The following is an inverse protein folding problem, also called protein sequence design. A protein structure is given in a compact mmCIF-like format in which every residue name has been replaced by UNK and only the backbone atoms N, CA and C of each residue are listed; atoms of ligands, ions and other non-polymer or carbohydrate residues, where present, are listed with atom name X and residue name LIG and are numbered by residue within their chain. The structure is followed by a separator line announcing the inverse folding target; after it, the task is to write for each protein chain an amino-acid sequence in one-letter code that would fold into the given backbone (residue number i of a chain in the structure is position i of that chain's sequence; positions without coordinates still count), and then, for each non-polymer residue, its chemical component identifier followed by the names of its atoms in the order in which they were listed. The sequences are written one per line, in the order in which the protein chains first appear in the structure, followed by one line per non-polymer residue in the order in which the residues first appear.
data_IF_657849023027
#
_entry.id   IF_657849023027
#
_cell.length_a   1.000
_cell.length_b   1.000
_cell.length_c   1.000
_cell.angle_alpha   90.00
_cell.angle_beta   90.00
_cell.angle_gamma   90.00
#
_symmetry.space_group_name_H-M   'P 1'
#
loop_
_entity.id
_entity.type
_entity.pdbx_description
1 polymer ?
#
# COMPACT_ATOMS: atom_id res chain seq x y z
N UNK A 1 6.34 -8.90 -2.31
CA UNK A 1 5.57 -8.13 -3.22
C UNK A 1 4.94 -7.19 -2.24
N UNK A 2 5.08 -6.47 -3.24
CA UNK A 2 4.15 -5.17 -3.16
C UNK A 2 2.53 -4.30 -4.33
N UNK A 3 1.82 -4.36 -3.41
CA UNK A 3 0.07 -3.66 -3.97
C UNK A 3 -0.22 -2.94 -3.76
N UNK A 4 0.08 -1.32 -4.06
CA UNK A 4 -0.99 -0.47 -4.17
C UNK A 4 -2.46 -0.32 -4.97
N UNK A 5 -3.51 -0.64 -4.46
CA UNK A 5 -4.92 -0.75 -4.91
C UNK A 5 -6.14 0.31 -4.81
N UNK A 6 -7.00 0.72 -4.54
CA UNK A 6 -7.91 1.15 -4.30
C UNK A 6 -8.79 1.65 -5.73
N UNK A 7 -10.13 2.10 -4.96
CA UNK A 7 -11.67 2.60 -5.91
C UNK A 7 -11.08 4.09 -6.23
N UNK A 8 -11.30 4.71 -7.51
CA UNK A 8 -10.81 5.82 -7.82
C UNK A 8 -11.15 7.10 -6.93
N UNK A 9 -12.45 6.41 -6.24
CA UNK A 9 -13.12 7.83 -5.14
C UNK A 9 -12.66 7.38 -3.66
N UNK A 10 -11.97 5.86 -3.57
CA UNK A 10 -11.63 5.68 -2.41
C UNK A 10 -10.04 6.19 -2.00
N UNK A 11 -9.85 5.61 -0.91
CA UNK A 11 -8.57 5.37 -0.47
C UNK A 11 -7.83 5.12 -0.77
N UNK A 12 -6.13 4.67 -0.86
CA UNK A 12 -4.85 3.88 -1.02
C UNK A 12 -4.98 2.42 -0.12
N UNK A 13 -5.17 1.76 -0.61
CA UNK A 13 -4.42 0.24 0.19
C UNK A 13 -3.46 -0.34 -0.50
N UNK A 14 -2.33 -0.26 0.12
CA UNK A 14 -0.80 -0.71 0.18
C UNK A 14 -0.82 -1.80 1.12
N UNK A 15 -0.76 -2.81 0.15
CA UNK A 15 -0.58 -4.95 0.68
C UNK A 15 1.37 -4.94 0.31
N UNK A 16 1.33 -5.47 1.71
CA UNK A 16 3.32 -6.08 1.52
C UNK A 16 2.63 -7.40 1.63
N UNK A 17 3.42 -8.53 0.81
CA UNK A 17 3.10 -9.98 0.90
C UNK A 17 4.44 -10.75 0.71
N UNK A 18 4.54 -11.95 1.01
CA UNK A 18 6.21 -12.18 0.82
C UNK A 18 6.20 -12.87 -0.19
N UNK A 19 5.58 -13.72 -0.79
CA UNK A 19 5.27 -14.12 -1.93
C UNK A 19 4.09 -13.86 -2.90
N UNK A 20 3.72 -13.48 -4.08
CA UNK A 20 2.50 -13.33 -4.49
C UNK A 20 1.19 -14.70 -4.21
N UNK A 21 1.58 -15.58 -3.51
CA UNK A 21 0.81 -16.32 -2.95
C UNK A 21 0.87 -16.21 -1.80
N UNK A 22 1.67 -15.93 -1.18
CA UNK A 22 2.20 -15.74 0.78
C UNK A 22 1.32 -14.95 0.86
N UNK A 23 1.30 -15.05 2.28
CA UNK A 23 0.92 -14.31 3.66
C UNK A 23 0.89 -12.99 3.40
N UNK A 24 -0.59 -12.09 3.87
CA UNK A 24 -0.05 -10.39 3.89
C UNK A 24 0.73 -9.74 5.04
N UNK A 25 1.71 -9.73 5.24
CA UNK A 25 3.24 -9.15 6.21
C UNK A 25 2.32 -7.75 6.53
N UNK A 26 1.63 -6.78 5.62
CA UNK A 26 1.25 -5.53 6.25
C UNK A 26 0.43 -4.98 5.14
N UNK A 27 -0.35 -4.15 5.88
CA UNK A 27 -1.90 -3.97 5.03
C UNK A 27 -1.88 -2.46 5.42
N UNK A 28 -1.87 -1.26 4.66
CA UNK A 28 -1.57 0.31 5.19
C UNK A 28 -3.01 0.79 4.60
N UNK A 29 -3.97 1.93 4.57
CA UNK A 29 -4.33 2.42 4.41
C UNK A 29 -3.71 3.95 4.03
N UNK A 30 -3.48 4.51 3.22
CA UNK A 30 -2.96 5.90 3.23
C UNK A 30 -4.20 7.38 3.33
N UNK A 31 -3.97 8.00 3.71
CA UNK A 31 -4.89 9.22 4.14
C UNK A 31 -4.72 10.01 2.94
N UNK A 32 -3.91 9.54 1.27
CA UNK A 32 -4.15 10.10 0.24
C UNK A 32 -5.73 9.46 -0.25
N UNK A 33 -6.44 10.14 -1.07
CA UNK A 33 -7.89 9.31 -2.22
C UNK A 33 -6.80 8.68 -2.97
N UNK A 34 -6.98 7.50 -3.89
CA UNK A 34 -6.44 7.26 -5.04
C UNK A 34 -6.28 7.40 -6.05
N UNK A 35 -7.14 8.74 -6.44
CA UNK A 35 -7.07 9.77 -7.51
C UNK A 35 -6.23 10.53 -7.44
N UNK A 36 -5.91 11.00 -6.24
CA UNK A 36 -5.11 11.98 -6.16
C UNK A 36 -3.25 11.39 -6.37
N UNK A 37 -3.41 10.71 -5.50
CA UNK A 37 -2.77 10.02 -5.93
C UNK A 37 -1.43 9.14 -7.26
N UNK A 38 -3.01 8.82 -8.03
CA UNK A 38 -3.17 8.66 -9.52
C UNK A 38 -2.16 9.88 -10.26
N UNK A 39 -2.91 10.81 -9.77
CA UNK A 39 -2.49 12.67 -10.36
C UNK A 39 -0.89 13.13 -10.07
N UNK A 40 -0.82 12.44 -8.94
CA UNK A 40 0.65 12.67 -8.55
C UNK A 40 2.00 11.70 -9.61
N UNK A 41 1.40 10.68 -9.58
CA UNK A 41 1.87 9.76 -10.64
C UNK A 41 1.76 10.32 -12.54
N UNK A 42 1.54 11.09 -12.71
CA UNK A 42 1.34 11.69 -13.90
C UNK A 42 2.62 13.11 -13.64
N UNK A 43 2.93 13.62 -13.11
CA UNK A 43 3.72 14.09 -12.85
C UNK A 43 5.55 13.89 -12.94
N UNK A 44 5.76 12.35 -13.16
CA UNK A 44 6.97 12.04 -13.03
C UNK A 44 7.23 10.49 -11.81
N UNK A 45 8.41 11.40 -11.42
CA UNK A 45 8.58 10.81 -9.80
C UNK A 45 7.60 10.46 -8.67
N UNK A 46 6.77 9.39 -7.93
CA UNK A 46 5.96 9.61 -6.87
C UNK A 46 7.43 8.76 -5.98
N UNK A 47 7.70 9.56 -4.87
CA UNK A 47 8.29 9.19 -3.42
C UNK A 47 7.45 9.41 -2.29
N UNK A 48 7.01 7.83 -1.84
CA UNK A 48 6.15 7.84 -0.15
C UNK A 48 7.31 7.67 0.66
N UNK A 49 7.67 8.15 1.73
CA UNK A 49 7.98 7.75 2.97
C UNK A 49 7.04 7.36 4.31
N UNK A 50 7.32 6.79 4.66
CA UNK A 50 6.52 6.58 5.76
C UNK A 50 7.62 6.28 7.51
N UNK A 51 6.63 7.35 8.26
CA UNK A 51 7.87 7.29 9.30
C UNK A 51 7.21 7.13 10.55
N UNK A 52 7.75 6.36 11.56
CA UNK A 52 7.16 6.16 12.87
C UNK A 52 8.25 6.20 14.16
N UNK A 53 7.90 6.16 15.50
CA UNK A 53 8.51 6.55 16.03
C UNK A 53 9.40 4.97 16.61
N UNK A 54 10.25 5.04 17.42
CA UNK A 54 11.04 4.07 17.33
C UNK A 54 10.66 3.09 18.55
N UNK A 55 9.86 3.49 19.23
CA UNK A 55 8.71 3.03 20.58
C UNK A 55 7.21 2.50 19.74
N UNK A 56 7.08 2.89 18.62
CA UNK A 56 5.75 1.81 17.70
C UNK A 56 6.00 0.59 17.62
N UNK A 57 7.10 0.58 17.83
CA UNK A 57 7.60 -1.30 17.46
C UNK A 57 6.75 -2.09 19.11
N UNK A 58 6.22 -3.20 18.68
CA UNK A 58 5.86 -3.90 20.20
C UNK A 58 7.42 -5.31 19.97
N UNK A 59 8.18 -5.09 18.87
CA UNK A 59 9.30 -5.82 18.91
C UNK A 59 10.28 -5.73 17.78
N UNK A 60 10.57 -4.78 17.38
CA UNK A 60 11.21 -4.26 16.49
C UNK A 60 11.21 -4.43 15.34
N UNK A 61 10.03 -4.60 15.21
CA UNK A 61 9.07 -5.52 13.51
C UNK A 61 8.27 -3.89 13.31
N UNK A 62 8.88 -3.42 11.95
CA UNK A 62 8.09 -2.07 11.58
C UNK A 62 6.59 -2.89 11.13
N UNK A 63 6.62 -4.16 10.50
CA UNK A 63 5.32 -4.49 10.54
C UNK A 63 4.25 -4.58 11.43
N UNK A 64 4.60 -4.37 13.12
CA UNK A 64 3.57 -4.20 14.69
C UNK A 64 3.20 -3.23 14.42
N UNK A 65 3.68 -1.94 13.85
CA UNK A 65 3.50 -0.59 13.28
C UNK A 65 2.06 -0.14 13.41
N UNK A 66 1.08 0.51 13.98
CA UNK A 66 -0.16 0.51 13.81
C UNK A 66 -0.50 2.02 12.76
N UNK A 67 0.72 2.85 13.38
CA UNK A 67 0.33 4.38 12.41
C UNK A 67 1.37 4.68 11.98
N UNK A 68 1.48 5.45 10.95
CA UNK A 68 2.73 5.87 10.69
C UNK A 68 2.55 7.27 9.95
N UNK A 69 3.37 8.59 9.59
CA UNK A 69 3.48 9.67 9.32
C UNK A 69 3.92 9.55 7.86
N UNK A 70 2.61 9.88 6.93
CA UNK A 70 3.26 9.80 5.47
C UNK A 70 3.25 11.10 4.90
N UNK A 71 4.37 10.91 3.84
CA UNK A 71 5.11 12.01 3.38
C UNK A 71 4.85 11.57 1.64
N UNK A 72 5.00 12.44 1.13
CA UNK A 72 4.44 12.09 -0.85
C UNK A 72 5.11 13.19 -1.08
N UNK A 73 6.26 12.78 -2.19
CA UNK A 73 7.34 14.27 -2.60
C UNK A 73 8.01 14.78 -1.32
N UNK A 74 8.21 14.22 -0.32
CA UNK A 74 9.37 15.50 0.51
C UNK A 74 8.24 16.02 1.62
N UNK A 75 6.61 16.05 1.34
CA UNK A 75 5.49 16.85 2.04
C UNK A 75 4.75 15.78 2.83
N UNK A 76 4.52 16.20 4.15
CA UNK A 76 3.42 15.61 4.98
C UNK A 76 1.97 16.03 4.52
N UNK A 77 1.60 14.13 4.15
CA UNK A 77 0.10 14.72 3.74
C UNK A 77 -0.71 13.63 4.54
N UNK A 78 -0.40 13.36 5.91
CA UNK A 78 -0.87 12.76 6.79
C UNK A 78 -0.58 11.64 7.14
N UNK A 79 -1.65 10.66 7.47
CA UNK A 79 -1.67 8.85 8.64
C UNK A 79 -1.34 8.04 7.42
N UNK A 80 -1.00 7.14 7.37
CA UNK A 80 -1.07 5.86 6.85
C UNK A 80 -1.45 4.63 8.13
N UNK A 81 -2.52 3.99 8.54
CA UNK A 81 -2.90 3.17 9.28
C UNK A 81 -3.04 1.92 8.69
N UNK A 82 -2.56 1.09 9.58
CA UNK A 82 -2.49 -0.10 9.68
C UNK A 82 -3.78 -1.11 10.04
N UNK A 83 -4.70 -1.86 9.16
CA UNK A 83 -5.83 -2.29 9.24
C UNK A 83 -5.89 -3.75 8.95
N UNK A 84 -6.50 -4.56 9.01
CA UNK A 84 -7.08 -5.90 8.92
C UNK A 84 -7.63 -5.89 7.34
N UNK A 85 -6.96 -7.41 7.04
CA UNK A 85 -7.47 -7.46 5.76
C UNK A 85 -8.79 -7.98 5.70
N UNK A 86 -9.74 -7.53 4.59
CA UNK A 86 -11.28 -7.46 4.54
C UNK A 86 -11.39 -8.70 3.42
N UNK A 87 -12.36 -9.14 3.11
CA UNK A 87 -13.02 -10.37 1.79
C UNK A 87 -12.89 -9.62 1.05
N UNK A 88 -13.08 -8.01 0.69
CA UNK A 88 -12.70 -7.47 -0.48
C UNK A 88 -11.00 -7.48 -0.31
N UNK A 89 -9.79 -7.08 0.29
CA UNK A 89 -8.65 -7.15 0.04
C UNK A 89 -8.62 -8.54 -0.07
N UNK A 90 -8.61 -9.85 -0.05
CA UNK A 90 -8.58 -11.14 -0.33
C UNK A 90 -8.87 -11.40 -1.52
N UNK A 91 -9.85 -10.76 -2.15
CA UNK A 91 -10.40 -11.27 -3.89
C UNK A 91 -9.43 -10.02 -4.44
N UNK A 92 -8.91 -9.15 -4.24
CA UNK A 92 -7.78 -8.19 -4.66
C UNK A 92 -6.55 -8.64 -4.93
N UNK A 93 -6.35 -9.43 -3.51
CA UNK A 93 -4.80 -10.06 -3.50
C UNK A 93 -5.20 -11.42 -4.57
N UNK A 94 -6.12 -12.25 -4.33
CA UNK A 94 -6.15 -13.24 -5.21
C UNK A 94 -5.87 -13.06 -6.76
N UNK A 95 -6.30 -12.10 -7.17
CA UNK A 95 -6.46 -11.71 -8.47
C UNK A 95 -4.75 -11.13 -8.82
N UNK A 96 -4.31 -10.61 -7.88
CA UNK A 96 -3.24 -10.50 -7.88
C UNK A 96 -1.78 -11.54 -7.92
N UNK A 97 -2.56 -12.61 -7.96
CA UNK A 97 -1.49 -13.83 -7.77
C UNK A 97 -1.00 -14.28 -9.27
N UNK A 98 -1.66 -13.94 -10.33
CA UNK A 98 -1.31 -14.04 -11.51
C UNK A 98 -0.34 -13.20 -12.47
N UNK A 99 -0.30 -11.63 -11.43
CA UNK A 99 0.15 -10.86 -12.06
C UNK A 99 1.55 -10.52 -10.74
N UNK A 100 2.46 -10.53 -12.05
CA UNK A 100 4.31 -9.88 -11.49
C UNK A 100 4.68 -8.83 -11.44
N UNK A 101 4.08 -7.76 -12.00
CA UNK A 101 4.31 -6.37 -12.53
C UNK A 101 3.37 -5.79 -13.29
N UNK A 102 2.85 -4.86 -12.70
CA UNK A 102 1.92 -4.00 -14.04
C UNK A 102 1.18 -3.06 -12.90
N UNK A 103 0.51 -1.80 -14.23
CA UNK A 103 -0.14 -1.62 -13.47
C UNK A 103 -1.63 -1.80 -14.28
N UNK A 104 -2.77 -1.01 -13.87
CA UNK A 104 -4.06 -1.16 -14.78
C UNK A 104 -5.15 -0.89 -13.80
N UNK A 105 -6.24 -1.45 -14.16
CA UNK A 105 -8.27 -1.30 -14.07
C UNK A 105 -8.20 -2.76 -13.52
N UNK A 106 -9.01 -2.80 -12.45
CA UNK A 106 -9.61 -4.09 -12.64
C UNK A 106 -11.38 -4.08 -12.52
N UNK A 107 -11.72 -4.84 -12.68
CA UNK A 107 -13.42 -4.45 -13.06
C UNK A 107 -13.63 -5.03 -11.88
N UNK A 108 -14.69 -4.33 -11.21
CA UNK A 108 -15.42 -4.76 -10.06
C UNK A 108 -15.87 -5.95 -9.60
N UNK A 109 -15.10 -6.31 -8.04
CA UNK A 109 -15.82 -7.66 -8.33
C UNK A 109 -16.06 -7.85 -6.93
N UNK A 110 -16.77 -6.65 -6.35
CA UNK A 110 -17.29 -6.64 -5.24
C UNK A 110 -18.47 -5.61 -5.27
N UNK A 111 -19.78 -6.45 -3.95
CA UNK A 111 -21.15 -5.82 -4.26
C UNK A 111 -21.00 -4.28 -3.47
N UNK A 112 -21.64 -3.15 -4.16
CA UNK A 112 -21.82 -2.01 -3.12
C UNK A 112 -20.72 -0.91 -4.05
N UNK A 113 -19.50 -0.96 -4.28
CA UNK A 113 -19.00 0.51 -4.90
C UNK A 113 -18.82 0.26 -6.60
N UNK A 114 -19.32 1.19 -7.10
CA UNK A 114 -19.79 1.64 -8.08
C UNK A 114 -18.83 2.37 -8.92
N UNK A 115 -17.15 1.66 -9.10
CA UNK A 115 -16.11 2.36 -9.42
C UNK A 115 -15.14 1.67 -10.17
N UNK A 116 -14.16 2.04 -10.79
CA UNK A 116 -12.81 1.08 -11.35
C UNK A 116 -12.14 1.41 -9.94
N UNK A 117 -11.63 -0.18 -9.80
CA UNK A 117 -10.33 -0.59 -9.07
C UNK A 117 -9.00 -0.33 -9.69
N UNK A 118 -8.36 0.82 -9.39
CA UNK A 118 -6.65 0.61 -9.65
C UNK A 118 -6.11 -0.13 -9.29
N UNK A 119 -5.01 -0.79 -9.46
CA UNK A 119 -3.65 -1.68 -8.86
C UNK A 119 -2.68 -0.89 -9.48
N UNK A 120 -1.52 -1.24 -8.99
CA UNK A 120 -0.19 -1.42 -8.89
C UNK A 120 0.53 -2.36 -8.49
N UNK A 121 1.23 -3.16 -8.81
CA UNK A 121 1.93 -4.31 -8.29
C UNK A 121 3.70 -4.14 -8.64
N UNK A 122 4.53 -4.74 -8.37
CA UNK A 122 5.94 -5.38 -8.49
C UNK A 122 6.31 -5.69 -7.49
N UNK A 123 7.74 -6.15 -7.59
CA UNK A 123 8.87 -6.58 -7.01
C UNK A 123 9.49 -5.58 -6.22
N UNK A 124 9.82 -5.79 -4.94
CA UNK A 124 10.37 -4.68 -3.82
C UNK A 124 11.73 -5.84 -3.51
N UNK A 125 12.88 -4.89 -3.24
CA UNK A 125 13.79 -4.90 -2.47
C UNK A 125 13.71 -4.64 -1.35
N UNK A 126 13.96 -5.61 -0.21
CA UNK A 126 13.92 -5.10 1.31
C UNK A 126 15.22 -4.10 1.31
N UNK A 127 15.69 -3.48 1.66
CA UNK A 127 16.92 -2.78 2.10
C UNK A 127 17.00 -2.32 3.74
N UNK A 128 17.87 -2.68 4.00
CA UNK A 128 18.08 -2.26 5.34
C UNK A 128 19.51 -1.39 5.29
N UNK A 129 18.56 -0.15 5.75
CA UNK A 129 20.09 0.90 5.96
C UNK A 129 21.05 0.90 7.32
N UNK A 130 19.82 0.83 7.89
CA UNK A 130 20.37 1.09 10.08
C UNK A 130 19.91 0.79 10.49
N UNK A 131 19.59 0.60 11.83
CA UNK A 131 18.32 0.54 12.58
C UNK A 131 17.70 1.03 13.05
N UNK A 132 17.22 2.15 12.04
CA UNK A 132 16.24 3.12 12.10
C UNK A 132 15.82 3.29 10.49
N UNK A 133 16.08 3.19 9.86
CA UNK A 133 16.04 3.11 8.25
C UNK A 133 15.93 1.50 6.96
N UNK A 134 14.52 1.41 6.64
CA UNK A 134 14.61 0.11 5.58
C UNK A 134 13.80 1.11 4.78
N UNK A 135 14.21 0.54 3.23
CA UNK A 135 13.73 1.17 2.02
C UNK A 135 13.34 -0.33 0.93
#
# INVERSE_FOLDING_TARGET
TGTIFGFRKGRVSFCIQEDRRGPTLLLLEFAIPTYLLAKEMQYGLLRIALECDKDSTHDGSLFSVAVWTMYCNGRKVGFAIKRNVTENDRAVLKMMQSISVGAGVLPTVTKGDEGELMYMRATYERVVGSSDSES
#
